data_IF_499537554091
#
_entry.id   IF_499537554091
#
_cell.length_a   1.000
_cell.length_b   1.000
_cell.length_c   1.000
_cell.angle_alpha   90.00
_cell.angle_beta   90.00
_cell.angle_gamma   90.00
#
_symmetry.space_group_name_H-M   'P 1'
#
loop_
_entity.id
_entity.type
_entity.pdbx_description
1 polymer ?
#
# COMPACT_ATOMS: atom_id res chain seq x y z
N UNK A 1 -2.05 28.29 -4.30
CA UNK A 1 -0.76 29.19 -4.62
C UNK A 1 -0.67 30.07 -3.45
N UNK A 2 1.14 29.52 -2.70
CA UNK A 2 1.47 30.69 -1.60
C UNK A 2 2.38 31.44 -2.50
N UNK A 3 2.40 32.87 -2.27
CA UNK A 3 3.51 33.49 -2.92
C UNK A 3 3.98 33.15 -4.40
N UNK A 4 2.90 33.07 -5.42
CA UNK A 4 3.06 32.54 -6.62
C UNK A 4 3.88 31.52 -6.96
N UNK A 5 4.60 30.66 -5.89
CA UNK A 5 4.86 29.60 -6.11
C UNK A 5 3.73 28.05 -5.90
N UNK A 6 4.18 27.62 -6.59
CA UNK A 6 3.42 26.22 -6.33
C UNK A 6 3.79 25.04 -5.49
N UNK A 7 3.12 24.72 -4.96
CA UNK A 7 3.59 23.83 -3.20
C UNK A 7 4.16 22.31 -3.92
N UNK A 8 3.76 22.09 -5.43
CA UNK A 8 4.34 21.20 -6.01
C UNK A 8 5.16 20.70 -7.12
N UNK A 9 5.91 22.89 -7.38
CA UNK A 9 6.93 22.59 -7.78
C UNK A 9 6.41 22.53 -9.86
N UNK A 10 5.51 23.15 -9.94
CA UNK A 10 5.49 23.30 -11.03
C UNK A 10 5.37 24.19 -11.96
N UNK A 11 5.98 24.68 -12.83
CA UNK A 11 6.38 23.66 -14.29
C UNK A 11 6.86 23.02 -14.12
N UNK A 12 7.43 21.23 -14.51
CA UNK A 12 8.35 20.22 -13.97
C UNK A 12 9.09 20.94 -15.97
N UNK A 13 10.30 20.00 -15.30
CA UNK A 13 11.56 20.47 -16.45
C UNK A 13 11.13 19.25 -17.70
N UNK A 14 11.21 19.17 -18.86
CA UNK A 14 11.29 18.20 -20.02
C UNK A 14 12.71 17.11 -19.52
N UNK A 15 12.28 15.94 -19.53
CA UNK A 15 13.56 14.55 -18.89
C UNK A 15 13.51 13.85 -19.69
N UNK A 16 14.82 13.58 -20.21
CA UNK A 16 15.23 12.18 -20.92
C UNK A 16 15.81 11.55 -19.43
N UNK A 17 15.19 10.13 -19.48
CA UNK A 17 15.36 9.12 -18.20
C UNK A 17 17.03 8.71 -18.88
N UNK A 18 17.80 8.54 -17.20
CA UNK A 18 19.16 8.20 -17.62
C UNK A 18 19.03 7.36 -15.91
N UNK A 19 18.96 8.01 -15.04
CA UNK A 19 19.54 7.95 -13.93
C UNK A 19 18.18 7.59 -12.27
N UNK A 20 17.22 8.15 -12.54
CA UNK A 20 16.39 8.71 -11.50
C UNK A 20 15.00 8.08 -12.27
N UNK A 21 14.03 7.51 -11.39
CA UNK A 21 12.82 7.16 -11.16
C UNK A 21 11.80 8.47 -11.44
N UNK A 22 12.03 8.61 -12.21
CA UNK A 22 11.09 10.55 -12.68
C UNK A 22 10.55 10.11 -14.03
N UNK A 23 9.03 10.52 -14.03
CA UNK A 23 8.25 10.30 -15.37
C UNK A 23 9.02 11.11 -16.54
N UNK A 24 8.85 10.21 -17.50
CA UNK A 24 9.33 11.05 -18.79
C UNK A 24 8.34 11.53 -19.34
N UNK A 25 8.44 13.15 -19.69
CA UNK A 25 7.65 14.23 -19.97
C UNK A 25 7.99 14.40 -21.64
N UNK A 26 7.54 14.20 -22.61
CA UNK A 26 7.61 14.84 -23.88
C UNK A 26 7.30 15.69 -24.22
N UNK A 27 8.21 16.53 -24.96
CA UNK A 27 7.44 18.23 -25.55
C UNK A 27 6.86 17.60 -26.67
N UNK A 28 5.06 17.70 -26.68
CA UNK A 28 4.38 17.74 -27.72
C UNK A 28 3.89 19.19 -28.69
N UNK A 29 4.91 20.47 -27.92
CA UNK A 29 4.48 21.45 -28.64
C UNK A 29 2.76 22.00 -28.35
N UNK A 30 1.97 21.63 -27.65
CA UNK A 30 0.81 21.35 -27.74
C UNK A 30 0.65 22.30 -26.39
N UNK A 31 -0.13 23.97 -26.40
CA UNK A 31 -0.31 24.39 -24.64
C UNK A 31 -1.71 24.80 -25.42
N UNK A 32 -2.22 25.24 -23.98
CA UNK A 32 -3.79 25.45 -24.01
C UNK A 32 -3.33 27.11 -23.37
N UNK A 33 -3.87 28.19 -23.65
CA UNK A 33 -4.01 29.82 -23.10
C UNK A 33 -4.89 29.75 -21.85
N UNK A 34 -4.71 30.17 -20.96
CA UNK A 34 -5.59 29.98 -19.89
C UNK A 34 -5.06 31.20 -18.64
N UNK A 35 -6.17 32.20 -18.75
CA UNK A 35 -5.42 33.50 -17.70
C UNK A 35 -4.34 33.99 -18.27
N UNK A 36 -4.03 34.22 -20.03
CA UNK A 36 -2.79 34.82 -19.96
C UNK A 36 -1.88 34.01 -20.13
N UNK A 37 -1.68 32.66 -19.40
CA UNK A 37 -0.81 31.91 -19.15
C UNK A 37 -0.31 30.64 -20.59
N UNK A 38 0.66 30.20 -20.94
CA UNK A 38 0.69 29.03 -22.10
C UNK A 38 0.78 27.77 -20.88
N UNK A 39 -0.36 26.99 -20.87
CA UNK A 39 -0.26 25.82 -20.05
C UNK A 39 0.10 24.58 -21.20
N UNK A 40 1.25 24.14 -21.15
CA UNK A 40 1.83 22.96 -21.86
C UNK A 40 1.36 21.75 -20.65
N UNK A 41 2.35 20.44 -21.35
CA UNK A 41 2.29 19.58 -20.69
C UNK A 41 3.21 19.48 -18.89
N UNK A 42 3.61 20.34 -19.16
CA UNK A 42 4.57 20.38 -18.05
C UNK A 42 4.14 21.09 -16.21
N UNK A 43 2.59 21.47 -16.72
CA UNK A 43 2.10 22.04 -15.96
C UNK A 43 1.45 20.60 -15.29
N UNK A 44 1.03 19.56 -15.75
CA UNK A 44 0.19 18.34 -15.59
C UNK A 44 1.01 17.19 -15.16
N UNK A 45 0.43 16.57 -14.14
CA UNK A 45 0.90 14.93 -13.53
C UNK A 45 0.93 14.27 -14.53
N UNK A 46 1.93 13.56 -15.23
CA UNK A 46 2.02 12.68 -16.10
C UNK A 46 1.32 11.47 -15.51
N UNK A 47 0.44 10.87 -16.77
CA UNK A 47 -0.60 9.89 -16.54
C UNK A 47 -0.09 8.79 -17.72
N UNK A 48 -0.79 7.76 -17.68
CA UNK A 48 -1.10 6.55 -18.83
C UNK A 48 -2.26 6.77 -19.15
N UNK A 49 -2.87 6.68 -20.22
CA UNK A 49 -4.21 6.83 -20.63
C UNK A 49 -4.39 5.70 -21.04
N UNK A 50 -3.89 4.65 -21.39
CA UNK A 50 -4.05 3.18 -21.12
C UNK A 50 -4.38 2.33 -20.04
N UNK A 51 -3.85 2.94 -18.96
CA UNK A 51 -3.76 2.41 -17.58
C UNK A 51 -5.13 2.90 -17.16
N UNK A 52 -5.04 4.46 -17.23
CA UNK A 52 -6.10 5.51 -16.34
C UNK A 52 -7.94 4.90 -17.39
N UNK A 53 -7.52 4.60 -18.62
CA UNK A 53 -8.82 4.23 -19.54
C UNK A 53 -9.19 2.58 -18.94
N UNK A 54 -8.24 1.81 -18.44
CA UNK A 54 -8.43 0.80 -18.19
C UNK A 54 -9.02 -0.05 -17.07
N UNK A 55 -8.80 0.73 -16.04
CA UNK A 55 -8.70 0.48 -14.29
C UNK A 55 -9.70 1.64 -14.05
N UNK A 56 -9.99 3.09 -14.62
CA UNK A 56 -10.87 4.39 -14.24
C UNK A 56 -10.03 4.53 -13.08
N UNK A 57 -8.66 4.63 -13.04
CA UNK A 57 -7.86 5.15 -11.87
C UNK A 57 -6.83 5.92 -12.38
N UNK A 58 -6.30 7.09 -11.75
CA UNK A 58 -4.84 7.62 -11.78
C UNK A 58 -4.10 6.67 -10.92
N UNK A 59 -3.31 5.37 -12.15
CA UNK A 59 -2.29 4.86 -12.00
C UNK A 59 -0.69 5.74 -12.20
N UNK A 60 -0.03 5.35 -10.98
CA UNK A 60 1.48 5.68 -10.87
C UNK A 60 1.98 4.86 -11.19
N UNK A 61 2.83 5.04 -12.66
CA UNK A 61 3.88 3.95 -12.93
C UNK A 61 5.56 4.34 -12.50
N UNK A 62 6.26 3.73 -11.43
CA UNK A 62 7.62 3.96 -11.26
C UNK A 62 8.22 2.75 -11.84
N UNK A 63 9.62 3.03 -12.67
CA UNK A 63 10.35 2.68 -13.08
C UNK A 63 11.63 2.00 -11.89
N UNK A 64 11.55 1.18 -11.42
CA UNK A 64 12.28 0.95 -9.92
C UNK A 64 13.61 0.31 -10.12
N UNK A 65 14.19 0.90 -10.79
CA UNK A 65 15.65 0.31 -11.21
C UNK A 65 17.16 0.23 -10.15
N UNK A 66 16.41 0.89 -9.05
CA UNK A 66 17.37 1.05 -7.44
C UNK A 66 17.01 0.23 -6.18
N UNK A 67 17.79 -0.53 -5.68
CA UNK A 67 17.58 -0.94 -4.22
C UNK A 67 16.86 -0.60 -3.62
N UNK A 68 16.68 1.15 -3.09
CA UNK A 68 16.75 1.76 -2.90
C UNK A 68 14.28 1.76 -3.07
N UNK A 69 14.22 1.60 -4.51
CA UNK A 69 12.98 1.67 -5.15
C UNK A 69 12.11 0.33 -4.35
N UNK A 70 12.93 -0.81 -4.48
CA UNK A 70 12.42 -2.02 -3.94
C UNK A 70 11.98 -1.77 -2.21
N UNK A 71 12.80 -1.39 -1.62
CA UNK A 71 12.98 -0.92 0.08
C UNK A 71 11.32 -0.16 0.08
N UNK A 72 11.05 0.57 -0.94
CA UNK A 72 10.01 1.72 -1.16
C UNK A 72 8.58 0.48 -1.31
N UNK A 73 8.94 -0.22 -1.94
CA UNK A 73 7.61 -1.16 -2.55
C UNK A 73 7.59 -1.81 -1.25
N UNK A 74 8.48 -2.81 -0.56
CA UNK A 74 8.11 -3.59 0.04
C UNK A 74 7.68 -2.93 1.43
N UNK A 75 8.02 -1.45 2.24
CA UNK A 75 7.47 -0.44 2.79
C UNK A 75 5.66 -0.54 2.50
N UNK A 76 5.31 -0.20 1.87
CA UNK A 76 4.32 -0.60 1.32
C UNK A 76 3.38 -1.69 1.18
N UNK A 77 3.78 -2.37 0.50
CA UNK A 77 3.15 -3.75 0.70
C UNK A 77 2.94 -4.09 2.47
N UNK A 78 3.84 -3.99 2.87
CA UNK A 78 3.88 -4.35 4.52
C UNK A 78 3.45 -3.13 5.24
N UNK A 79 3.25 -2.04 4.83
CA UNK A 79 2.24 -0.93 5.84
C UNK A 79 0.79 -1.28 6.20
N UNK A 80 1.01 -1.83 7.45
CA UNK A 80 -0.15 -1.98 8.05
C UNK A 80 -0.66 -3.08 7.48
N UNK A 81 0.02 -4.82 8.05
CA UNK A 81 -1.08 -5.59 7.89
C UNK A 81 -1.99 -5.28 8.87
N UNK A 82 -3.02 -5.17 8.64
CA UNK A 82 -4.17 -4.98 9.69
C UNK A 82 -4.75 -5.93 10.53
N UNK A 83 -4.53 -5.74 11.81
CA UNK A 83 -4.66 -6.44 12.56
C UNK A 83 -6.22 -6.08 13.18
N UNK A 84 -6.77 -7.83 13.03
CA UNK A 84 -7.98 -7.94 13.38
C UNK A 84 -8.52 -8.72 14.71
N UNK A 85 -8.62 -8.30 15.66
CA UNK A 85 -9.16 -8.77 16.87
C UNK A 85 -10.57 -8.84 16.92
N UNK A 86 -10.59 -10.61 16.94
CA UNK A 86 -11.84 -10.74 17.03
C UNK A 86 -12.34 -11.90 18.43
N UNK A 87 -13.73 -10.84 18.69
CA UNK A 87 -14.29 -11.48 20.06
C UNK A 87 -15.37 -12.46 19.78
N UNK A 88 -14.82 -13.95 20.38
CA UNK A 88 -16.00 -14.83 20.09
C UNK A 88 -16.67 -15.07 21.25
N UNK A 89 -18.03 -14.04 21.11
CA UNK A 89 -19.34 -14.67 21.71
C UNK A 89 -19.94 -15.94 21.90
N UNK A 90 -20.46 -16.62 22.76
CA UNK A 90 -20.71 -17.92 23.24
C UNK A 90 -21.96 -17.33 23.48
N UNK A 91 -23.21 -16.81 22.46
CA UNK A 91 -24.69 -17.52 23.24
C UNK A 91 -25.09 -18.35 24.36
N UNK A 92 -24.48 -18.48 25.21
CA UNK A 92 -25.39 -19.56 26.28
C UNK A 92 -27.01 -19.72 26.25
N UNK A 93 -27.24 -20.23 25.74
CA UNK A 93 -28.62 -20.49 26.14
C UNK A 93 -28.61 -21.49 27.32
N UNK A 94 -29.62 -21.44 28.71
CA UNK A 94 -29.01 -21.49 29.35
C UNK A 94 -28.38 -21.44 31.05
N UNK A 95 -28.06 -20.32 31.46
CA UNK A 95 -28.28 -19.92 32.87
C UNK A 95 -26.40 -20.25 33.58
N UNK A 96 -25.56 -20.08 32.52
CA UNK A 96 -24.48 -20.51 33.09
C UNK A 96 -23.42 -19.04 32.97
N UNK A 97 -22.50 -19.15 34.16
CA UNK A 97 -22.06 -18.03 34.53
C UNK A 97 -20.43 -17.77 33.19
N UNK A 98 -20.82 -17.19 32.65
CA UNK A 98 -19.65 -16.90 31.65
C UNK A 98 -18.38 -15.40 32.35
N UNK A 99 -17.45 -16.56 32.61
CA UNK A 99 -16.44 -15.49 32.81
C UNK A 99 -15.52 -15.03 32.01
N UNK A 100 -14.42 -13.90 32.55
CA UNK A 100 -14.49 -12.59 32.04
C UNK A 100 -13.25 -12.35 31.06
N UNK A 101 -12.20 -13.70 30.81
CA UNK A 101 -11.74 -13.91 29.57
C UNK A 101 -11.97 -14.38 28.93
N UNK A 102 -12.39 -12.91 27.88
CA UNK A 102 -13.00 -13.07 26.56
C UNK A 102 -11.92 -13.68 25.73
N UNK A 103 -12.72 -14.77 24.71
CA UNK A 103 -11.38 -15.26 24.06
C UNK A 103 -11.52 -14.30 22.82
N UNK A 104 -10.49 -13.64 22.88
CA UNK A 104 -9.86 -12.78 21.42
C UNK A 104 -8.63 -13.18 20.99
N UNK A 105 -9.39 -13.23 19.58
CA UNK A 105 -8.18 -14.00 18.17
C UNK A 105 -7.54 -12.36 17.96
N UNK A 106 -6.20 -12.33 18.24
CA UNK A 106 -5.46 -11.70 17.38
C UNK A 106 -5.02 -11.76 15.87
N UNK A 107 -5.71 -11.64 14.67
CA UNK A 107 -5.39 -12.34 13.64
C UNK A 107 -4.92 -11.24 13.20
N UNK A 108 -4.05 -12.13 12.53
CA UNK A 108 -3.14 -10.93 11.11
C UNK A 108 -3.56 -11.18 9.92
N UNK A 109 -3.85 -9.79 9.16
CA UNK A 109 -4.05 -9.98 7.52
C UNK A 109 -2.81 -10.64 6.76
N UNK A 110 -3.58 -11.90 6.18
CA UNK A 110 -2.53 -12.72 5.26
C UNK A 110 -2.62 -11.58 3.91
N UNK A 111 -0.95 -11.56 3.68
CA UNK A 111 -0.92 -10.80 2.27
C UNK A 111 -1.39 -11.78 1.10
N UNK A 112 -2.62 -11.31 -0.13
CA UNK A 112 -3.24 -12.03 -0.43
C UNK A 112 -1.98 -13.27 -1.42
N UNK A 113 -0.86 -13.10 -1.89
CA UNK A 113 0.01 -13.77 -1.97
C UNK A 113 0.24 -15.06 -1.69
N UNK A 114 0.51 -14.72 -0.30
CA UNK A 114 0.77 -15.67 1.16
C UNK A 114 -0.75 -16.53 1.10
N UNK A 115 -1.82 -15.89 0.65
CA UNK A 115 -3.40 -17.05 0.99
C UNK A 115 -3.29 -17.61 -0.30
N UNK A 116 -2.93 -17.29 -1.14
CA UNK A 116 -2.80 -18.60 -2.76
C UNK A 116 -1.83 -19.39 -2.68
N UNK A 117 -0.71 -19.10 -1.70
CA UNK A 117 0.50 -19.95 -1.70
C UNK A 117 0.43 -21.28 -0.88
N UNK A 118 -1.20 -20.74 0.27
CA UNK A 118 -1.67 -21.53 1.32
C UNK A 118 -2.17 -22.45 0.69
N UNK A 119 -3.37 -21.61 -0.06
CA UNK A 119 -4.52 -22.21 -0.92
C UNK A 119 -4.40 -23.38 -2.13
N UNK A 120 -3.38 -22.81 -2.85
CA UNK A 120 -2.58 -23.81 -3.78
C UNK A 120 -1.30 -25.45 -2.92
N UNK A 121 -2.02 -24.92 -1.31
CA UNK A 121 -0.66 -26.10 -0.41
C UNK A 121 0.60 -26.16 -1.30
N UNK A 122 1.45 -24.74 -1.32
CA UNK A 122 2.78 -24.59 -1.86
C UNK A 122 3.80 -24.83 -0.49
N UNK A 123 4.84 -25.31 -0.37
CA UNK A 123 5.80 -24.89 0.97
C UNK A 123 5.94 -23.83 1.04
N UNK A 124 5.68 -23.26 2.42
CA UNK A 124 6.03 -22.20 2.50
C UNK A 124 7.23 -22.23 3.68
N UNK A 125 8.10 -21.55 3.47
CA UNK A 125 9.30 -21.74 4.17
C UNK A 125 9.43 -21.23 5.55
N UNK A 126 9.02 -22.16 6.66
CA UNK A 126 9.01 -21.93 7.90
C UNK A 126 10.10 -21.23 8.47
N UNK A 127 10.07 -19.75 9.18
CA UNK A 127 10.61 -19.50 10.07
C UNK A 127 11.45 -20.49 11.06
N UNK A 128 12.19 -20.54 11.84
CA UNK A 128 12.90 -21.01 12.64
C UNK A 128 14.18 -20.30 13.42
N UNK A 129 13.56 -20.04 14.80
CA UNK A 129 12.14 -21.10 15.57
C UNK A 129 10.98 -19.96 15.61
N UNK A 130 10.30 -21.28 15.63
CA UNK A 130 8.87 -20.60 15.72
C UNK A 130 8.36 -19.68 16.73
N UNK A 131 7.46 -18.33 16.19
CA UNK A 131 7.28 -17.40 17.36
C UNK A 131 6.27 -17.86 17.52
N UNK A 132 5.80 -18.91 19.07
CA UNK A 132 4.29 -19.25 19.41
C UNK A 132 4.45 -17.96 20.69
N UNK A 133 2.85 -18.58 20.98
CA UNK A 133 2.69 -17.33 22.01
C UNK A 133 2.10 -18.00 23.06
N UNK A 134 3.35 -18.52 24.29
CA UNK A 134 3.23 -19.44 25.77
C UNK A 134 1.86 -18.75 26.10
N UNK A 135 1.20 -19.83 26.13
CA UNK A 135 -0.23 -19.32 27.60
C UNK A 135 0.47 -19.42 28.52
N UNK A 136 0.30 -18.01 29.48
CA UNK A 136 0.61 -17.98 31.00
C UNK A 136 -0.99 -18.72 31.62
N UNK A 137 0.03 -19.82 32.38
CA UNK A 137 -0.85 -20.78 33.25
C UNK A 137 -0.57 -19.80 34.46
N UNK A 138 -1.54 -19.29 35.37
CA UNK A 138 -1.70 -19.15 36.35
C UNK A 138 -1.63 -19.84 37.32
N UNK A 139 -1.06 -20.15 38.05
CA UNK A 139 -0.69 -21.64 39.58
C UNK A 139 -2.13 -20.89 40.67
N UNK A 140 -2.72 -21.27 40.69
CA UNK A 140 -3.84 -21.19 42.01
C UNK A 140 -5.16 -20.76 41.17
N UNK A 141 -5.76 -20.86 39.89
CA UNK A 141 -6.88 -20.38 39.19
C UNK A 141 -7.50 -21.35 38.74
#
# INVERSE_FOLDING_TARGET
>A
MKNDKYSKCFPKDYQIVDNEAKYKQRDIGLFVLKKGINLDNRFVVPYNPYLLMRYQAHVSVECCNKGNSIKYLFKYVNKGLDRATIEISNQTKNGQVLDEIKEYYECRYLALCEAIWRTFEYDIPQRWPLVIWLSFHIENE
#
